data_IF_510226004253
#
_entry.id   IF_510226004253
#
_cell.length_a   1.000
_cell.length_b   1.000
_cell.length_c   1.000
_cell.angle_alpha   90.00
_cell.angle_beta   90.00
_cell.angle_gamma   90.00
#
_symmetry.space_group_name_H-M   'P 1'
#
loop_
_entity.id
_entity.type
_entity.pdbx_description
1 polymer ?
#
# COMPACT_ATOMS: atom_id res chain seq x y z
N UNK A 1 22.48 -13.42 -44.36
CA UNK A 1 21.96 -14.48 -43.22
C UNK A 1 23.42 -15.20 -42.20
N UNK A 2 23.23 -14.73 -40.78
CA UNK A 2 24.40 -14.69 -40.06
C UNK A 2 24.55 -16.32 -39.90
N UNK A 3 25.43 -17.16 -40.28
CA UNK A 3 25.67 -18.26 -40.56
C UNK A 3 26.80 -18.59 -39.03
N UNK A 4 25.92 -18.94 -37.86
CA UNK A 4 26.37 -19.42 -36.92
C UNK A 4 26.65 -20.79 -36.80
N UNK A 5 27.70 -20.88 -35.78
CA UNK A 5 28.53 -22.60 -35.98
C UNK A 5 27.52 -23.40 -35.16
N UNK A 6 27.14 -24.39 -35.14
CA UNK A 6 26.88 -25.24 -34.39
C UNK A 6 26.85 -25.26 -32.31
N UNK A 7 28.04 -25.11 -32.49
CA UNK A 7 28.65 -25.19 -31.11
C UNK A 7 27.79 -23.48 -30.48
N UNK A 8 28.21 -22.81 -31.51
CA UNK A 8 27.84 -21.46 -30.72
C UNK A 8 26.21 -21.37 -30.43
N UNK A 9 24.57 -22.04 -31.42
CA UNK A 9 23.64 -22.45 -31.54
C UNK A 9 23.01 -22.69 -30.36
N UNK A 10 23.92 -24.32 -29.66
CA UNK A 10 23.47 -24.71 -28.77
C UNK A 10 24.03 -24.49 -27.52
N UNK A 11 24.85 -23.45 -27.65
CA UNK A 11 25.25 -22.16 -26.44
C UNK A 11 24.57 -21.21 -26.15
N UNK A 12 23.98 -20.32 -27.47
CA UNK A 12 22.99 -19.72 -27.33
C UNK A 12 21.60 -19.87 -26.52
N UNK A 13 21.02 -21.46 -27.18
CA UNK A 13 19.92 -22.19 -26.42
C UNK A 13 19.70 -22.38 -25.01
N UNK A 14 21.22 -22.99 -24.85
CA UNK A 14 21.38 -22.95 -23.07
C UNK A 14 21.47 -22.22 -22.93
N UNK A 15 21.91 -20.91 -22.64
CA UNK A 15 21.76 -19.32 -21.87
C UNK A 15 20.58 -18.70 -22.01
N UNK A 16 19.92 -19.00 -23.16
CA UNK A 16 18.29 -18.51 -23.47
C UNK A 16 17.14 -19.15 -22.79
N UNK A 17 17.14 -20.37 -22.52
CA UNK A 17 16.75 -21.12 -21.34
C UNK A 17 17.10 -20.95 -20.12
N UNK A 18 18.25 -20.70 -19.68
CA UNK A 18 18.29 -20.62 -18.45
C UNK A 18 18.01 -19.20 -18.28
N UNK A 19 18.38 -17.86 -19.16
CA UNK A 19 17.62 -16.04 -19.37
C UNK A 19 15.95 -16.49 -18.44
N UNK A 20 15.62 -17.27 -19.50
CA UNK A 20 13.87 -17.79 -19.39
C UNK A 20 13.55 -17.98 -18.38
N UNK A 21 14.05 -18.77 -17.46
CA UNK A 21 13.69 -18.90 -15.97
C UNK A 21 14.24 -17.94 -15.18
N UNK A 22 14.85 -16.87 -15.55
CA UNK A 22 15.02 -15.81 -14.90
C UNK A 22 14.19 -14.71 -15.34
N UNK A 23 13.98 -15.06 -15.87
CA UNK A 23 12.75 -13.63 -16.84
C UNK A 23 11.99 -13.27 -16.10
N UNK A 24 10.97 -12.51 -15.48
CA UNK A 24 9.43 -12.43 -15.42
C UNK A 24 8.84 -12.74 -16.12
N UNK A 25 8.07 -14.12 -15.79
CA UNK A 25 6.79 -14.18 -16.58
C UNK A 25 5.73 -13.23 -16.93
N UNK A 26 5.71 -12.67 -18.56
CA UNK A 26 5.14 -11.86 -18.96
C UNK A 26 3.39 -11.56 -17.94
N UNK A 27 3.16 -11.15 -16.68
CA UNK A 27 2.33 -10.97 -16.01
C UNK A 27 0.95 -10.10 -16.90
N UNK A 28 0.13 -11.14 -17.41
CA UNK A 28 -0.96 -9.79 -17.99
C UNK A 28 -1.77 -9.14 -16.78
N UNK A 29 -2.14 -7.92 -17.07
CA UNK A 29 -2.31 -7.22 -16.94
C UNK A 29 -3.51 -7.26 -16.13
N UNK A 30 -4.16 -6.90 -14.80
CA UNK A 30 -5.44 -7.12 -14.58
C UNK A 30 -6.82 -6.61 -14.47
N UNK A 31 -7.41 -7.68 -15.12
CA UNK A 31 -8.78 -7.41 -15.93
C UNK A 31 -9.92 -7.24 -14.29
N UNK A 32 -9.92 -6.09 -13.94
CA UNK A 32 -10.31 -4.61 -12.41
C UNK A 32 -11.70 -5.19 -13.46
N UNK A 33 -12.39 -5.22 -14.26
CA UNK A 33 -13.70 -5.55 -14.83
C UNK A 33 -14.53 -7.12 -14.30
N UNK A 34 -13.61 -7.82 -14.00
CA UNK A 34 -13.64 -9.18 -13.65
C UNK A 34 -13.24 -9.53 -12.13
N UNK A 35 -12.32 -8.58 -11.95
CA UNK A 35 -11.57 -8.61 -10.72
C UNK A 35 -11.87 -7.32 -9.59
N UNK A 36 -11.85 -7.90 -8.37
CA UNK A 36 -11.94 -6.87 -7.20
C UNK A 36 -10.58 -6.10 -6.40
N UNK A 37 -9.85 -7.25 -6.19
CA UNK A 37 -8.97 -7.20 -5.41
C UNK A 37 -7.70 -7.72 -6.03
N UNK A 38 -6.69 -7.15 -5.79
CA UNK A 38 -5.11 -7.69 -6.73
C UNK A 38 -4.21 -7.48 -5.18
N UNK A 39 -3.05 -8.14 -5.11
CA UNK A 39 -1.66 -8.48 -4.71
C UNK A 39 -0.76 -7.82 -5.18
N UNK A 40 0.01 -6.65 -5.10
CA UNK A 40 1.64 -6.40 -5.31
C UNK A 40 1.89 -7.54 -4.88
N UNK A 41 2.46 -7.77 -5.89
CA UNK A 41 3.96 -9.06 -5.92
C UNK A 41 4.81 -8.96 -6.52
N UNK A 42 6.40 -9.04 -5.92
CA UNK A 42 7.30 -8.88 -6.41
C UNK A 42 7.83 -10.80 -7.33
N UNK A 43 8.48 -10.47 -8.52
CA UNK A 43 9.14 -11.67 -8.98
C UNK A 43 10.56 -11.13 -9.95
N UNK A 44 11.45 -11.36 -9.78
CA UNK A 44 12.92 -10.89 -9.84
C UNK A 44 13.07 -9.76 -9.45
N UNK A 45 13.45 -9.04 -10.45
CA UNK A 45 13.60 -7.69 -10.72
C UNK A 45 12.27 -6.42 -11.19
N UNK A 46 11.05 -7.05 -11.49
CA UNK A 46 9.79 -6.58 -11.29
C UNK A 46 8.77 -6.94 -10.57
N UNK A 47 7.97 -5.74 -10.02
CA UNK A 47 6.46 -5.89 -9.45
C UNK A 47 5.45 -6.15 -10.96
N UNK A 48 4.73 -6.79 -9.98
CA UNK A 48 3.18 -6.97 -11.02
C UNK A 48 2.12 -6.73 -9.85
N UNK A 49 0.76 -6.67 -10.31
CA UNK A 49 -0.50 -6.96 -9.81
C UNK A 49 -1.20 -8.37 -9.81
N UNK A 50 -1.44 -9.09 -8.81
CA UNK A 50 -1.60 -10.35 -9.14
C UNK A 50 -3.09 -10.16 -8.69
N UNK A 51 -4.42 -10.64 -9.76
CA UNK A 51 -5.73 -10.52 -9.58
C UNK A 51 -5.65 -11.76 -8.20
N UNK A 52 -6.90 -11.43 -7.12
CA UNK A 52 -7.28 -12.04 -6.29
C UNK A 52 -8.39 -12.66 -6.23
N UNK A 53 -9.40 -13.41 -6.18
CA UNK A 53 -10.53 -14.22 -5.71
C UNK A 53 -11.10 -13.24 -4.97
N UNK A 54 -12.01 -12.26 -4.20
CA UNK A 54 -12.72 -12.40 -3.30
C UNK A 54 -13.16 -13.35 -2.66
N UNK A 55 -12.89 -14.03 -1.42
CA UNK A 55 -13.41 -15.20 -1.01
C UNK A 55 -14.51 -15.44 0.08
N UNK A 56 -13.76 -13.41 1.09
CA UNK A 56 -14.60 -13.48 2.42
C UNK A 56 -16.10 -12.86 2.25
N UNK A 57 -16.67 -12.68 2.39
CA UNK A 57 -18.27 -12.30 2.26
C UNK A 57 -18.40 -11.72 3.57
N UNK A 58 -17.49 -11.35 4.05
CA UNK A 58 -17.80 -10.56 5.38
C UNK A 58 -18.48 -8.70 5.23
N UNK A 59 -19.64 -8.64 5.64
CA UNK A 59 -20.38 -7.29 5.49
C UNK A 59 -20.34 -6.22 6.71
N UNK A 60 -20.07 -5.14 6.27
CA UNK A 60 -20.35 -3.77 7.88
C UNK A 60 -21.09 -4.74 8.74
N UNK A 61 -22.52 -4.83 8.29
CA UNK A 61 -23.27 -5.58 9.28
C UNK A 61 -22.40 -6.54 10.52
N UNK A 62 -22.37 -7.03 9.82
CA UNK A 62 -21.30 -7.87 10.73
C UNK A 62 -20.06 -7.81 11.55
N UNK A 63 -19.67 -6.42 11.56
CA UNK A 63 -18.82 -5.76 12.50
C UNK A 63 -19.06 -5.27 13.41
N UNK A 64 -19.38 -5.99 14.63
CA UNK A 64 -19.91 -5.19 15.57
C UNK A 64 -18.78 -4.34 16.88
N UNK A 65 -18.97 -3.39 17.44
CA UNK A 65 -18.73 -2.44 18.43
C UNK A 65 -17.67 -1.65 17.63
N UNK A 66 -17.42 -1.30 16.26
CA UNK A 66 -16.41 -0.76 15.32
C UNK A 66 -18.02 0.25 14.56
N UNK A 67 -18.81 0.75 15.02
CA UNK A 67 -20.00 0.96 14.21
C UNK A 67 -19.31 2.90 14.18
N UNK A 68 -18.47 3.60 15.22
CA UNK A 68 -17.68 4.71 14.87
C UNK A 68 -17.11 4.65 13.41
N UNK A 69 -16.17 4.06 13.47
CA UNK A 69 -15.12 3.76 12.57
C UNK A 69 -15.86 3.18 11.12
N UNK A 70 -16.81 2.66 11.45
CA UNK A 70 -17.30 2.04 10.33
C UNK A 70 -18.23 3.53 9.56
N UNK A 71 -18.59 4.26 9.93
CA UNK A 71 -19.47 5.44 9.68
C UNK A 71 -18.34 6.55 9.04
N UNK A 72 -17.31 6.71 10.18
CA UNK A 72 -16.33 7.46 9.00
C UNK A 72 -15.88 6.98 7.96
N UNK A 73 -15.32 5.65 7.87
CA UNK A 73 -15.30 4.80 6.84
C UNK A 73 -15.87 4.75 5.63
N UNK A 74 -17.01 4.68 5.52
CA UNK A 74 -18.34 4.63 4.73
C UNK A 74 -18.61 6.07 4.08
N UNK A 75 -18.35 6.87 5.00
CA UNK A 75 -18.53 8.31 4.41
C UNK A 75 -17.66 8.57 3.71
N UNK A 76 -15.82 8.52 4.34
CA UNK A 76 -15.14 8.75 3.09
C UNK A 76 -14.73 7.82 1.76
N UNK A 77 -14.87 6.66 2.15
CA UNK A 77 -15.50 5.71 0.79
C UNK A 77 -16.49 6.02 -0.57
N UNK A 78 -17.41 6.93 0.04
CA UNK A 78 -18.63 7.31 -0.87
C UNK A 78 -18.15 8.72 -1.32
N UNK A 79 -17.65 9.49 -0.37
CA UNK A 79 -16.73 10.55 -1.19
C UNK A 79 -16.36 10.26 -1.87
N UNK A 80 -15.11 9.51 -2.00
CA UNK A 80 -14.04 9.11 -2.98
C UNK A 80 -14.40 8.57 -4.12
N UNK A 81 -15.89 7.45 -4.08
CA UNK A 81 -16.40 7.16 -5.02
C UNK A 81 -17.38 8.15 -5.77
N UNK A 82 -17.58 9.06 -5.50
CA UNK A 82 -18.19 10.21 -6.64
C UNK A 82 -17.58 10.76 -6.52
N UNK A 83 -15.85 11.11 -6.28
CA UNK A 83 -15.23 11.93 -7.20
C UNK A 83 -14.83 13.33 -6.29
N UNK A 84 -15.28 13.06 -5.40
CA UNK A 84 -15.41 14.66 -4.10
C UNK A 84 -14.04 14.68 -3.10
N UNK A 85 -13.76 15.39 -2.66
CA UNK A 85 -12.36 14.97 -1.46
C UNK A 85 -12.51 14.11 -0.26
N UNK A 86 -11.33 13.24 -0.50
CA UNK A 86 -11.64 12.04 0.60
C UNK A 86 -10.13 12.03 1.39
N UNK A 87 -10.35 11.65 2.20
CA UNK A 87 -8.96 11.29 2.73
C UNK A 87 -7.85 9.73 2.79
N UNK A 88 -6.96 10.11 2.99
CA UNK A 88 -6.35 9.15 3.35
C UNK A 88 -6.65 8.23 4.76
N UNK A 89 -6.56 7.02 5.35
CA UNK A 89 -6.83 6.55 6.65
C UNK A 89 -5.73 5.81 7.38
N UNK A 90 -5.42 6.17 8.54
CA UNK A 90 -5.04 5.03 9.56
C UNK A 90 -5.87 4.15 10.60
N UNK A 91 -6.02 3.22 10.20
CA UNK A 91 -6.96 2.33 11.24
C UNK A 91 -6.25 1.65 12.40
N UNK A 92 -6.07 1.97 13.24
CA UNK A 92 -5.23 1.46 14.48
C UNK A 92 -5.70 0.53 15.63
N UNK A 93 -5.66 -0.06 16.33
CA UNK A 93 -5.86 -0.52 17.50
C UNK A 93 -5.33 -2.14 17.75
N UNK A 94 -5.80 -2.66 18.69
CA UNK A 94 -5.13 -4.58 18.86
C UNK A 94 -5.33 -5.22 17.74
N UNK A 95 -4.83 -6.47 17.93
CA UNK A 95 -4.84 -7.36 16.82
C UNK A 95 -6.32 -8.19 17.09
N UNK A 96 -6.74 -7.93 15.87
CA UNK A 96 -8.37 -8.92 15.82
C UNK A 96 -9.51 -7.92 16.07
N UNK A 97 -9.34 -6.43 16.16
CA UNK A 97 -10.45 -5.48 16.94
C UNK A 97 -10.68 -5.27 14.90
N UNK A 98 -11.15 -6.50 13.93
CA UNK A 98 -11.55 -6.30 13.20
C UNK A 98 -11.09 -4.87 12.06
N UNK A 99 -10.26 -4.19 12.10
CA UNK A 99 -9.30 -3.13 10.75
C UNK A 99 -9.11 -3.77 9.75
N UNK A 100 -8.49 -4.57 9.45
CA UNK A 100 -8.49 -4.98 8.12
C UNK A 100 -9.92 -5.86 7.39
N UNK A 101 -11.10 -5.98 8.82
CA UNK A 101 -12.22 -6.63 8.19
C UNK A 101 -12.93 -5.93 7.83
N UNK A 102 -12.91 -3.95 8.29
CA UNK A 102 -13.66 -3.06 7.86
C UNK A 102 -13.41 -2.69 6.10
N UNK A 103 -12.14 -2.72 5.64
CA UNK A 103 -11.62 -2.33 4.89
C UNK A 103 -12.35 -3.37 3.51
N UNK A 104 -12.70 -5.17 3.73
CA UNK A 104 -12.54 -6.01 3.23
C UNK A 104 -14.50 -5.75 3.06
N UNK A 105 -15.17 -5.14 3.92
CA UNK A 105 -16.23 -4.89 3.73
C UNK A 105 -16.92 -3.69 3.03
N UNK A 106 -15.69 -3.13 3.38
CA UNK A 106 -16.05 -1.66 2.54
C UNK A 106 -16.01 -2.17 0.66
N UNK A 107 -15.15 -3.06 0.77
CA UNK A 107 -15.05 -3.45 -0.56
C UNK A 107 -16.45 -4.77 -1.09
N UNK A 108 -16.68 -5.28 -0.40
CA UNK A 108 -17.56 -6.31 -0.51
C UNK A 108 -18.89 -5.23 -0.66
N UNK A 109 -19.19 -3.95 -0.20
CA UNK A 109 -20.61 -3.42 -0.69
C UNK A 109 -20.15 -2.51 -1.51
N UNK A 110 -18.96 -1.86 -1.68
CA UNK A 110 -18.73 -1.15 -3.14
C UNK A 110 -17.92 -1.57 -4.30
N UNK A 111 -18.17 -2.63 -4.34
CA UNK A 111 -17.24 -2.99 -5.37
C UNK A 111 -18.47 -2.74 -6.62
N UNK A 112 -19.73 -3.42 -6.90
CA UNK A 112 -20.37 -3.13 -7.84
C UNK A 112 -20.34 -1.51 -8.35
N UNK A 113 -19.72 -0.43 -7.70
CA UNK A 113 -20.10 1.35 -7.20
C UNK A 113 -18.70 1.66 -8.19
N UNK A 114 -17.80 0.42 -8.50
CA UNK A 114 -16.64 0.56 -8.85
C UNK A 114 -15.28 0.46 -7.66
N UNK A 115 -15.48 0.46 -6.87
CA UNK A 115 -14.37 0.15 -5.84
C UNK A 115 -13.48 -1.10 -5.94
N UNK A 116 -12.13 -0.60 -5.94
CA UNK A 116 -11.24 -2.03 -6.07
C UNK A 116 -10.35 -2.06 -4.69
N UNK A 117 -9.37 -3.01 -4.43
CA UNK A 117 -8.08 -2.60 -3.49
C UNK A 117 -7.19 -3.18 -3.76
N UNK A 118 -6.32 -2.93 -3.64
CA UNK A 118 -4.83 -3.50 -3.86
C UNK A 118 -4.31 -3.76 -2.67
N UNK A 119 -4.05 -5.00 -2.35
CA UNK A 119 -2.92 -5.25 -0.73
C UNK A 119 -1.68 -5.18 -1.49
N UNK A 120 -0.71 -4.48 -0.60
CA UNK A 120 0.89 -3.95 -0.41
C UNK A 120 1.13 -4.42 1.03
N UNK A 121 2.25 -5.10 0.72
CA UNK A 121 3.37 -5.92 1.97
C UNK A 121 3.82 -4.48 2.14
N UNK A 122 4.26 -4.35 3.69
CA UNK A 122 5.43 -2.95 4.37
C UNK A 122 6.42 -3.02 3.11
N UNK A 123 7.62 -4.20 3.08
CA UNK A 123 8.66 -4.17 2.13
C UNK A 123 8.84 -3.47 0.95
N UNK A 124 6.82 -4.05 0.18
CA UNK A 124 6.92 -3.02 -1.44
C UNK A 124 6.47 -1.62 -1.10
N UNK A 125 6.41 -1.27 -0.13
CA UNK A 125 6.06 0.39 -0.43
C UNK A 125 7.01 0.91 -0.96
N UNK A 126 8.25 0.66 -1.44
CA UNK A 126 9.42 1.07 -2.26
C UNK A 126 8.79 1.30 -3.66
N UNK A 127 7.69 0.44 -3.91
CA UNK A 127 7.50 0.81 -5.34
C UNK A 127 6.16 1.61 -5.81
N UNK A 128 5.31 2.37 -4.64
CA UNK A 128 3.95 2.78 -5.01
C UNK A 128 3.61 3.29 -5.88
N UNK A 129 4.97 3.86 -6.33
CA UNK A 129 4.72 4.82 -7.89
C UNK A 129 4.57 3.92 -9.07
N UNK A 130 5.46 2.68 -9.12
CA UNK A 130 5.07 1.70 -10.29
C UNK A 130 3.61 1.18 -9.99
N UNK A 131 2.62 0.84 -8.81
CA UNK A 131 1.47 0.54 -8.20
C UNK A 131 0.69 1.87 -8.39
N UNK A 132 0.94 3.00 -8.51
CA UNK A 132 -0.05 3.98 -8.90
C UNK A 132 0.06 4.13 -10.55
N UNK A 133 1.06 4.21 -11.21
CA UNK A 133 1.34 3.92 -12.54
C UNK A 133 0.13 2.86 -13.04
N UNK A 134 0.26 1.61 -12.64
CA UNK A 134 -0.18 0.82 -12.83
C UNK A 134 -1.84 0.67 -13.15
N UNK A 135 -2.25 1.96 -12.10
CA UNK A 135 -4.56 2.19 -11.89
C UNK A 135 -4.22 3.21 -12.38
N UNK A 136 -3.37 4.61 -12.57
CA UNK A 136 -3.85 6.04 -12.32
C UNK A 136 -4.83 5.65 -13.59
N UNK A 137 -4.82 5.09 -14.87
CA UNK A 137 -5.72 5.15 -16.02
C UNK A 137 -6.78 4.08 -16.00
N UNK A 138 -6.81 3.63 -14.69
CA UNK A 138 -8.41 2.67 -15.02
C UNK A 138 -9.49 3.30 -14.30
N UNK A 139 -10.53 2.83 -15.35
CA UNK A 139 -11.70 3.78 -14.72
C UNK A 139 -12.16 3.47 -13.16
N UNK A 140 -11.48 2.77 -12.17
CA UNK A 140 -12.33 2.18 -10.81
C UNK A 140 -11.26 3.11 -9.82
N UNK A 141 -11.73 3.19 -8.54
CA UNK A 141 -11.70 3.75 -7.67
C UNK A 141 -10.19 2.51 -6.41
N UNK A 142 -9.64 3.07 -6.50
CA UNK A 142 -8.79 1.95 -5.80
C UNK A 142 -8.54 2.39 -4.14
N UNK A 143 -8.37 1.08 -3.18
CA UNK A 143 -7.82 1.54 -1.85
C UNK A 143 -6.86 1.04 -2.29
N UNK A 144 -5.69 1.49 -1.81
CA UNK A 144 -4.35 1.04 -1.18
C UNK A 144 -4.06 0.42 -0.15
N UNK A 145 -4.34 -0.87 0.44
CA UNK A 145 -4.55 -1.32 1.77
C UNK A 145 -2.91 -2.13 1.97
N UNK A 146 -2.26 -1.36 2.90
CA UNK A 146 -1.06 -1.78 3.82
C UNK A 146 -2.17 -1.89 5.39
N UNK A 147 -1.22 -3.62 5.35
CA UNK A 147 -2.06 -3.98 6.92
C UNK A 147 -0.60 -4.53 7.75
N UNK A 148 -1.16 -4.34 9.27
CA UNK A 148 0.24 -4.49 10.34
C UNK A 148 1.42 -3.84 10.06
N UNK A 149 1.26 -2.63 9.72
CA UNK A 149 2.38 -1.53 9.54
C UNK A 149 2.97 -1.84 11.25
N UNK A 150 4.02 -2.04 11.00
CA UNK A 150 5.22 -1.51 12.21
C UNK A 150 6.79 -1.28 11.27
N UNK A 151 7.22 0.02 11.60
CA UNK A 151 7.98 0.71 10.81
C UNK A 151 9.32 0.84 12.03
N UNK A 152 10.49 0.37 11.50
CA UNK A 152 11.99 0.87 12.24
C UNK A 152 12.35 2.33 11.88
N UNK A 153 12.86 3.08 12.78
CA UNK A 153 13.24 4.44 12.04
C UNK A 153 14.55 3.99 11.11
N UNK A 154 13.96 5.38 10.14
CA UNK A 154 15.53 5.11 8.94
C UNK A 154 14.76 4.02 7.64
N UNK A 155 13.84 3.01 8.15
CA UNK A 155 13.35 2.12 7.22
C UNK A 155 12.87 3.59 5.49
N UNK A 156 13.34 2.70 4.49
CA UNK A 156 12.69 3.56 3.16
C UNK A 156 11.35 3.12 2.58
N UNK A 157 10.18 2.28 3.46
CA UNK A 157 9.55 2.28 3.09
C UNK A 157 8.23 3.20 3.52
N UNK A 158 8.82 3.74 5.27
CA UNK A 158 8.47 4.75 5.98
C UNK A 158 8.34 6.03 5.14
N UNK A 159 9.62 6.42 4.92
CA UNK A 159 9.38 7.67 3.91
C UNK A 159 8.84 7.76 2.77
N UNK A 160 8.80 6.51 1.90
CA UNK A 160 8.09 6.43 0.74
C UNK A 160 6.14 6.30 1.21
N UNK A 161 5.89 5.93 1.92
CA UNK A 161 4.61 6.33 2.57
C UNK A 161 4.12 7.53 2.75
N UNK A 162 5.53 8.00 3.46
CA UNK A 162 5.28 9.64 4.60
C UNK A 162 5.08 10.71 2.97
N UNK A 163 5.83 10.39 2.42
CA UNK A 163 6.21 11.19 0.80
C UNK A 163 4.91 11.32 0.18
N UNK A 164 4.28 10.08 0.13
CA UNK A 164 2.94 9.90 -0.53
C UNK A 164 1.59 10.04 0.04
N UNK A 165 1.76 10.25 1.36
CA UNK A 165 0.76 10.79 2.26
C UNK A 165 0.74 12.31 2.09
N UNK A 166 2.02 12.94 2.45
CA UNK A 166 1.99 14.11 2.11
C UNK A 166 1.78 14.68 1.01
N UNK A 167 1.68 14.27 -0.01
CA UNK A 167 1.21 14.80 -1.74
C UNK A 167 2.53 15.56 -2.46
N UNK A 168 3.97 14.71 -1.95
CA UNK A 168 5.06 15.62 -2.32
C UNK A 168 5.32 14.90 -3.55
N UNK A 169 6.70 14.75 -3.69
CA UNK A 169 6.91 14.05 -5.21
C UNK A 169 6.34 12.22 -5.43
N UNK A 170 6.02 11.66 -4.59
CA UNK A 170 5.29 10.42 -5.16
C UNK A 170 4.13 10.65 -4.68
N UNK A 171 3.08 11.45 -5.18
CA UNK A 171 1.37 11.78 -4.77
C UNK A 171 0.88 11.05 -5.41
N UNK A 172 -0.30 10.38 -4.59
CA UNK A 172 -0.87 9.57 -5.14
C UNK A 172 -2.37 9.93 -6.13
N UNK A 173 -2.44 9.63 -7.33
CA UNK A 173 -3.63 9.42 -7.75
C UNK A 173 -4.46 9.52 -7.41
N UNK A 174 -5.29 10.65 -8.35
CA UNK A 174 -6.93 11.14 -7.66
C UNK A 174 -7.69 9.88 -7.60
N UNK A 175 -7.49 8.48 -8.90
CA UNK A 175 -8.33 7.51 -8.21
C UNK A 175 -8.00 6.58 -6.84
N UNK A 176 -6.51 6.55 -6.18
CA UNK A 176 -6.33 6.14 -5.10
C UNK A 176 -6.49 6.49 -3.74
N UNK A 177 -7.01 5.73 -2.90
CA UNK A 177 -6.86 6.08 -1.77
C UNK A 177 -5.80 5.27 -0.79
N UNK A 178 -4.58 5.73 0.01
CA UNK A 178 -4.20 4.95 1.38
C UNK A 178 -4.53 4.67 2.66
N UNK A 179 -5.06 3.72 2.74
CA UNK A 179 -5.59 2.70 4.04
C UNK A 179 -4.33 2.19 4.63
N UNK A 180 -4.06 2.58 6.02
CA UNK A 180 -3.13 1.83 6.23
C UNK A 180 -3.90 0.99 7.77
N UNK A 181 -3.19 -0.01 7.97
CA UNK A 181 -3.97 -0.74 9.38
C UNK A 181 -2.72 -0.41 10.04
N UNK A 182 -2.56 -0.32 11.24
CA UNK A 182 -1.78 -0.83 12.40
C UNK A 182 -1.86 -1.06 13.75
N UNK A 183 -1.04 -2.04 14.72
CA UNK A 183 -1.28 -2.62 15.79
C UNK A 183 -0.84 -1.37 17.29
N UNK A 184 -0.51 -0.38 16.37
CA UNK A 184 0.05 0.88 17.40
C UNK A 184 -0.44 2.30 16.70
N UNK A 185 -1.01 2.99 17.27
CA UNK A 185 -1.51 4.75 16.60
C UNK A 185 -0.26 5.34 15.97
N UNK A 186 0.90 5.18 16.57
CA UNK A 186 2.43 5.43 16.00
C UNK A 186 2.84 4.86 14.98
N UNK A 187 2.93 4.77 13.85
CA UNK A 187 3.98 4.20 12.78
C UNK A 187 5.49 3.53 13.18
N UNK A 188 5.71 4.40 13.92
CA UNK A 188 7.18 4.82 14.27
C UNK A 188 7.55 4.36 15.88
N UNK A 189 8.59 3.40 16.43
CA UNK A 189 8.54 3.44 17.70
C UNK A 189 8.82 4.86 18.20
N UNK A 190 8.06 4.74 19.41
CA UNK A 190 8.95 6.06 20.28
C UNK A 190 9.48 5.59 21.42
N UNK A 191 11.12 5.75 21.75
CA UNK A 191 11.91 5.84 22.46
C UNK A 191 11.58 6.71 23.49
N UNK A 192 12.35 6.07 24.67
CA UNK A 192 11.95 7.16 26.22
C UNK A 192 12.65 8.12 25.63
N UNK A 193 13.83 8.22 25.28
CA UNK A 193 14.99 9.45 24.77
C UNK A 193 14.16 10.92 24.29
N UNK A 194 13.22 9.72 23.38
CA UNK A 194 12.00 11.19 22.67
C UNK A 194 10.85 11.59 23.56
N UNK A 195 10.80 11.33 24.90
CA UNK A 195 9.37 11.37 25.33
C UNK A 195 9.89 12.47 26.76
N UNK A 196 11.44 12.26 26.78
CA UNK A 196 11.93 13.16 27.55
C UNK A 196 12.66 14.37 26.48
N UNK A 197 11.66 15.67 26.34
CA UNK A 197 11.44 16.73 25.70
C UNK A 197 12.86 17.29 25.75
N UNK A 198 14.27 16.84 25.92
CA UNK A 198 15.31 17.55 25.96
C UNK A 198 16.09 16.75 25.67
N UNK A 199 17.35 17.03 24.42
CA UNK A 199 18.54 16.20 24.66
C UNK A 199 19.08 18.13 24.61
N UNK A 200 19.69 17.57 26.41
CA UNK A 200 20.77 17.86 26.90
C UNK A 200 21.96 17.78 26.33
N UNK A 201 22.81 18.38 25.49
CA UNK A 201 24.31 18.78 24.67
C UNK A 201 24.64 19.57 24.93
N UNK A 202 25.77 19.71 26.19
CA UNK A 202 26.83 20.37 26.56
C UNK A 202 25.95 21.89 27.32
N UNK A 203 24.86 21.33 28.22
CA UNK A 203 24.67 22.15 28.91
C UNK A 203 23.88 23.40 28.85
N UNK A 204 22.97 23.37 27.28
CA UNK A 204 22.80 24.41 26.65
C UNK A 204 21.72 23.60 26.26
N UNK A 205 19.95 24.23 26.39
CA UNK A 205 18.99 23.61 25.83
C UNK A 205 18.82 23.96 24.32
N UNK A 206 19.03 22.93 23.68
CA UNK A 206 18.79 22.97 22.21
C UNK A 206 17.25 22.54 21.85
N UNK A 207 16.09 23.68 21.71
CA UNK A 207 15.00 23.15 21.63
C UNK A 207 15.15 22.95 20.23
N UNK A 208 15.19 21.51 19.94
CA UNK A 208 14.75 21.38 18.50
C UNK A 208 13.92 21.66 18.05
N UNK A 209 13.67 22.50 16.67
CA UNK A 209 13.06 22.68 15.90
C UNK A 209 12.13 21.19 15.10
N UNK A 210 12.15 20.02 15.80
CA UNK A 210 11.75 18.96 15.55
C UNK A 210 10.03 18.66 16.48
N UNK A 211 9.55 19.42 16.88
CA UNK A 211 8.52 19.60 17.81
C UNK A 211 7.26 19.54 16.32
N UNK A 212 7.60 20.92 15.89
CA UNK A 212 6.27 21.17 15.15
C UNK A 212 6.37 19.76 14.15
N UNK A 213 7.10 18.97 13.83
CA UNK A 213 6.71 18.16 12.48
C UNK A 213 6.29 17.07 13.06
N UNK A 214 5.54 17.06 14.52
CA UNK A 214 4.97 16.10 15.53
C UNK A 214 3.75 16.02 15.53
N UNK A 215 2.87 17.44 15.14
CA UNK A 215 2.13 17.49 16.02
C UNK A 215 0.47 17.78 14.51
N UNK A 216 0.95 17.86 13.44
CA UNK A 216 0.30 17.44 12.63
C UNK A 216 -0.14 16.06 12.07
N UNK A 217 -1.24 15.77 12.81
CA UNK A 217 -2.61 15.21 12.24
C UNK A 217 -3.70 14.44 12.92
#
# INVERSE_FOLDING_TARGET
MLNLKPEVVAQLERVLGSVEMLLPKAVKSVDWTKCQAANWRRHSFSGYLEAVKVTDTTTLEQLLGVEKQKEVMVSNTRQFLNGIPANNALLWGSRGTGKSSIVKALLNKYAPEGLRVIQVEKEDLIYLSEIFNAVENEPFRFILLCDDLTFEVGELSYKMLKSALDGSVYSAPENVLIYVTSNRRHLLPEYESDLIGGKFVNGELQQSEAMEEKVSL
#
